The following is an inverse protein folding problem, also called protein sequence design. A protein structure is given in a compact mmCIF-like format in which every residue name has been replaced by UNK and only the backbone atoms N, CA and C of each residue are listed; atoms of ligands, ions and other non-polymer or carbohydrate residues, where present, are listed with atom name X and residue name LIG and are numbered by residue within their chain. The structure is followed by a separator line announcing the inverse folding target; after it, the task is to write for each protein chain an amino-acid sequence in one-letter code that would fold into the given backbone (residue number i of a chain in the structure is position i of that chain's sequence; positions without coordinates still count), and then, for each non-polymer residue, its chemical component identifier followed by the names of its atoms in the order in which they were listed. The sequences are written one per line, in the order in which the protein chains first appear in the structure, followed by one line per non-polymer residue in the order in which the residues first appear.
data_IF_119234985184
#
_entry.id   IF_119234985184
#
_cell.length_a   1.000
_cell.length_b   1.000
_cell.length_c   1.000
_cell.angle_alpha   90.00
_cell.angle_beta   90.00
_cell.angle_gamma   90.00
#
_symmetry.space_group_name_H-M   'P 1'
#
loop_
_entity.id
_entity.type
_entity.pdbx_description
1 polymer ?
#
# COMPACT_ATOMS: atom_id res chain seq x y z
N UNK A 1 -9.07 2.20 -4.37
CA UNK A 1 -9.33 0.35 -4.40
C UNK A 1 -7.49 0.15 -3.58
N UNK A 2 -7.55 -0.91 -2.70
CA UNK A 2 -5.95 -1.14 -2.47
C UNK A 2 -5.92 -2.84 -2.76
N UNK A 3 -5.06 -3.49 -3.39
CA UNK A 3 -4.80 -4.34 -3.44
C UNK A 3 -3.63 -5.22 -3.51
N UNK A 4 -3.73 -6.27 -2.56
CA UNK A 4 -2.37 -7.47 -2.53
C UNK A 4 -1.93 -8.59 -3.57
N UNK A 5 -2.47 -8.24 -4.46
CA UNK A 5 -2.36 -9.52 -5.42
C UNK A 5 -2.21 -10.90 -4.67
N UNK A 6 -4.00 -11.52 -3.71
CA UNK A 6 -3.98 -12.16 -3.24
C UNK A 6 -4.22 -13.90 -3.41
N UNK A 7 -3.00 -14.70 -3.46
CA UNK A 7 -2.95 -15.90 -4.32
C UNK A 7 -4.29 -16.95 -3.15
N UNK A 8 -5.13 -17.13 -3.99
CA UNK A 8 -5.98 -18.28 -3.15
C UNK A 8 -5.70 -19.73 -3.18
N UNK A 9 -6.31 -20.22 -1.72
CA UNK A 9 -5.53 -22.04 -1.93
C UNK A 9 -6.10 -22.44 -3.49
N UNK A 10 -5.12 -23.25 -3.66
CA UNK A 10 -5.63 -23.95 -5.03
C UNK A 10 -5.34 -23.25 -6.38
N UNK A 11 -4.80 -21.58 -5.72
CA UNK A 11 -4.27 -20.50 -7.05
C UNK A 11 -2.60 -20.61 -7.35
N UNK A 12 -2.45 -19.54 -8.19
CA UNK A 12 -1.05 -19.61 -8.37
C UNK A 12 -0.83 -17.98 -8.32
N UNK A 13 0.52 -17.70 -8.19
CA UNK A 13 0.69 -16.14 -7.99
C UNK A 13 0.46 -15.49 -9.60
N UNK A 14 0.76 -16.27 -10.85
CA UNK A 14 0.36 -15.89 -12.12
C UNK A 14 -1.77 -15.94 -12.03
N UNK A 15 -2.00 -16.84 -11.64
CA UNK A 15 -3.80 -15.90 -10.92
C UNK A 15 -3.74 -14.69 -10.16
N UNK A 16 -3.41 -14.78 -9.46
CA UNK A 16 -3.39 -13.63 -8.62
C UNK A 16 -2.63 -12.38 -9.24
N UNK A 17 -2.17 -12.40 -10.13
CA UNK A 17 -1.20 -11.08 -11.25
C UNK A 17 -2.76 -11.03 -12.10
N UNK A 18 -3.55 -11.92 -12.71
CA UNK A 18 -3.92 -11.55 -13.90
C UNK A 18 -5.79 -11.27 -12.94
N UNK A 19 -6.10 -11.78 -11.93
CA UNK A 19 -7.50 -11.41 -10.80
C UNK A 19 -6.37 -9.54 -10.66
N UNK A 20 -5.67 -9.33 -10.44
CA UNK A 20 -5.38 -8.05 -9.91
C UNK A 20 -5.06 -7.15 -11.18
N UNK A 21 -5.08 -7.30 -12.27
CA UNK A 21 -5.13 -6.45 -13.47
C UNK A 21 -6.85 -6.62 -13.71
N UNK A 22 -7.43 -7.39 -14.07
CA UNK A 22 -9.23 -7.73 -14.25
C UNK A 22 -9.76 -6.40 -13.14
N UNK A 23 -8.95 -7.08 -12.08
CA UNK A 23 -9.79 -5.92 -10.54
C UNK A 23 -9.82 -4.99 -11.18
N UNK A 24 -8.19 -4.24 -11.64
CA UNK A 24 -8.14 -2.85 -11.95
C UNK A 24 -8.51 -2.66 -12.87
N UNK A 25 -9.06 -3.02 -14.04
CA UNK A 25 -9.28 -3.13 -15.21
C UNK A 25 -11.27 -2.68 -14.74
N UNK A 26 -12.10 -3.35 -14.24
CA UNK A 26 -13.35 -3.05 -13.84
C UNK A 26 -13.56 -1.99 -12.47
N UNK A 27 -12.28 -1.99 -11.96
CA UNK A 27 -12.45 -0.50 -10.61
C UNK A 27 -11.91 1.03 -11.67
N UNK A 28 -11.71 0.72 -13.00
CA UNK A 28 -11.70 1.80 -13.41
C UNK A 28 -12.97 1.99 -14.63
N UNK A 29 -13.10 1.35 -14.62
CA UNK A 29 -15.33 1.00 -15.29
C UNK A 29 -16.03 1.29 -14.32
N UNK A 30 -16.03 1.08 -13.12
CA UNK A 30 -16.66 1.43 -12.04
C UNK A 30 -16.23 2.62 -11.55
N UNK A 31 -15.26 3.41 -11.96
CA UNK A 31 -15.11 5.34 -11.96
C UNK A 31 -14.38 5.17 -10.68
N UNK A 32 -13.80 4.11 -10.38
CA UNK A 32 -12.28 4.45 -9.19
C UNK A 32 -11.51 5.39 -9.76
N UNK A 33 -11.07 6.47 -8.73
CA UNK A 33 -9.93 7.37 -9.05
C UNK A 33 -8.87 6.18 -8.75
N UNK A 34 -8.25 5.96 -8.14
CA UNK A 34 -7.19 5.06 -7.72
C UNK A 34 -7.23 3.35 -7.55
N UNK A 35 -5.99 2.78 -7.90
CA UNK A 35 -6.11 1.31 -7.70
C UNK A 35 -4.22 1.52 -7.30
N UNK A 36 -4.13 1.01 -5.92
CA UNK A 36 -3.06 1.06 -5.55
C UNK A 36 -2.41 -0.57 -5.08
N UNK A 37 -1.68 -0.58 -4.56
CA UNK A 37 -0.73 -1.83 -4.23
C UNK A 37 -0.03 -1.84 -3.59
N UNK A 38 0.14 -3.03 -2.75
CA UNK A 38 0.67 -3.00 -1.59
C UNK A 38 1.64 -3.93 -1.33
N UNK A 39 2.67 -3.80 -0.59
CA UNK A 39 4.39 -4.04 -1.06
C UNK A 39 4.45 -5.43 0.45
N UNK A 40 4.65 -6.65 0.43
CA UNK A 40 4.65 -7.24 1.29
C UNK A 40 5.76 -8.41 0.39
N UNK A 41 6.69 -8.77 1.72
CA UNK A 41 7.62 -9.81 1.37
C UNK A 41 7.58 -11.21 2.08
N UNK A 42 8.42 -12.54 1.63
CA UNK A 42 8.14 -13.78 1.79
C UNK A 42 6.71 -14.12 2.17
N UNK A 43 5.68 -13.77 1.72
CA UNK A 43 4.10 -14.46 1.73
C UNK A 43 3.91 -15.22 1.24
N UNK A 44 3.47 -16.13 1.05
CA UNK A 44 3.54 -16.89 0.00
C UNK A 44 1.50 -16.92 -0.76
N UNK A 45 1.07 -16.20 0.20
CA UNK A 45 -0.38 -15.57 -0.22
C UNK A 45 -0.58 -14.14 -0.84
N UNK A 46 0.62 -13.60 -1.21
CA UNK A 46 1.01 -11.88 -1.64
C UNK A 46 1.96 -12.50 -2.48
N UNK A 47 1.08 -11.92 -4.28
CA UNK A 47 2.40 -11.44 -5.04
C UNK A 47 2.69 -10.38 -5.69
N UNK A 48 2.08 -9.16 -4.69
CA UNK A 48 2.90 -7.94 -4.97
C UNK A 48 4.07 -7.47 -4.26
N UNK A 49 5.17 -8.40 -4.27
CA UNK A 49 6.26 -8.14 -3.36
C UNK A 49 6.85 -6.94 -4.10
N UNK A 50 7.19 -7.53 -5.75
CA UNK A 50 7.54 -6.86 -6.57
C UNK A 50 6.79 -5.87 -7.38
N UNK A 51 6.24 -4.19 -6.26
CA UNK A 51 5.13 -3.54 -6.31
C UNK A 51 5.36 -2.97 -7.41
N UNK A 52 6.60 -2.01 -7.86
CA UNK A 52 7.05 -1.66 -9.25
C UNK A 52 6.63 -2.11 -10.34
N UNK A 53 6.90 -3.07 -10.13
CA UNK A 53 6.59 -3.97 -11.29
C UNK A 53 5.13 -4.70 -11.94
N UNK A 54 4.54 -4.63 -10.89
CA UNK A 54 3.09 -5.00 -10.60
C UNK A 54 1.96 -3.61 -11.31
N UNK A 55 2.52 -2.81 -10.61
CA UNK A 55 2.43 -1.21 -11.02
C UNK A 55 2.11 -1.05 -12.53
N UNK A 56 3.59 -0.97 -13.23
CA UNK A 56 3.72 -1.23 -14.48
C UNK A 56 2.70 -2.09 -15.37
N UNK A 57 2.56 -3.53 -15.11
CA UNK A 57 1.62 -3.95 -15.67
C UNK A 57 0.30 -3.83 -15.25
N UNK A 58 -0.28 -3.34 -14.56
CA UNK A 58 -1.75 -2.79 -14.22
C UNK A 58 -1.62 -1.61 -15.49
N UNK A 59 -1.03 -0.67 -14.87
CA UNK A 59 -1.03 0.86 -15.59
C UNK A 59 -1.23 0.60 -17.19
N UNK A 60 -0.01 -0.62 -17.82
CA UNK A 60 -0.52 -0.77 -19.20
C UNK A 60 -1.54 -1.55 -19.65
N UNK A 61 -2.71 -2.12 -18.66
CA UNK A 61 -3.37 -2.70 -18.90
C UNK A 61 -5.38 -1.89 -18.23
N UNK A 62 -5.09 -0.83 -18.21
CA UNK A 62 -5.65 0.64 -18.05
C UNK A 62 -5.46 1.85 -18.64
N UNK A 63 -6.28 3.00 -18.49
CA UNK A 63 -6.19 4.19 -19.53
C UNK A 63 -6.10 5.08 -18.43
N UNK A 64 -7.02 5.22 -17.32
CA UNK A 64 -7.38 6.80 -16.88
C UNK A 64 -7.32 6.67 -15.56
N UNK A 65 -7.34 4.97 -15.07
CA UNK A 65 -7.29 5.06 -13.41
C UNK A 65 -5.84 5.42 -13.02
N UNK A 66 -5.22 6.41 -12.08
CA UNK A 66 -4.15 6.40 -11.21
C UNK A 66 -4.02 5.02 -10.38
N UNK A 67 -2.87 4.57 -10.64
CA UNK A 67 -1.81 3.28 -10.35
C UNK A 67 -0.91 3.84 -9.30
N UNK A 68 -0.57 2.96 -8.22
CA UNK A 68 0.33 3.41 -7.42
C UNK A 68 0.51 2.18 -6.02
N UNK A 69 1.54 2.35 -5.46
CA UNK A 69 1.86 1.84 -4.17
C UNK A 69 1.18 2.53 -3.01
N UNK A 70 0.53 1.90 -2.78
CA UNK A 70 0.00 1.53 -1.09
C UNK A 70 0.34 0.73 -0.03
N UNK A 71 1.43 0.47 0.24
CA UNK A 71 2.34 1.57 0.07
C UNK A 71 3.94 0.34 -0.32
N UNK A 72 4.53 1.16 -1.01
CA UNK A 72 6.37 1.10 -1.04
C UNK A 72 6.45 1.31 0.78
N UNK A 73 7.46 0.02 0.86
CA UNK A 73 8.04 -0.10 2.38
C UNK A 73 9.32 0.64 2.54
N UNK A 74 9.24 2.19 2.18
CA UNK A 74 10.64 2.59 1.87
C UNK A 74 12.31 2.10 2.72
N UNK A 75 11.92 1.76 3.85
CA UNK A 75 13.20 1.23 4.73
C UNK A 75 13.94 -0.31 4.37
N UNK A 76 12.98 -0.98 3.07
CA UNK A 76 13.35 -1.62 2.67
C UNK A 76 14.42 -1.29 1.49
N UNK A 77 14.55 0.01 0.89
CA UNK A 77 14.81 0.01 -0.64
C UNK A 77 15.86 1.32 0.15
N UNK A 78 16.94 1.58 -1.39
CA UNK A 78 16.74 2.83 -1.17
C UNK A 78 16.45 4.15 -1.99
N UNK A 79 16.06 5.41 -1.36
CA UNK A 79 15.67 6.44 -2.12
C UNK A 79 15.78 6.43 -3.89
N UNK A 80 17.05 6.53 -3.73
CA UNK A 80 17.24 6.63 -5.52
C UNK A 80 16.76 5.41 -6.38
N UNK A 81 16.46 4.32 -5.76
CA UNK A 81 16.24 3.46 -6.82
C UNK A 81 14.58 3.37 -6.62
N UNK A 82 13.98 3.69 -5.37
CA UNK A 82 12.73 4.36 -5.80
C UNK A 82 12.45 5.26 -6.64
N UNK A 83 13.58 6.41 -6.47
CA UNK A 83 13.09 7.77 -7.39
C UNK A 83 12.91 7.09 -8.81
N UNK A 84 13.86 6.25 -9.49
CA UNK A 84 14.05 5.90 -10.57
C UNK A 84 13.22 4.82 -11.14
N UNK A 85 12.41 3.97 -10.30
CA UNK A 85 11.37 2.92 -10.91
C UNK A 85 10.19 3.58 -10.72
N UNK A 86 9.41 5.06 -10.03
CA UNK A 86 8.74 5.89 -10.20
C UNK A 86 8.65 6.54 -11.08
N UNK A 87 10.00 7.05 -11.60
CA UNK A 87 10.13 8.40 -12.46
C UNK A 87 10.25 7.38 -14.06
N UNK A 88 10.74 6.28 -13.91
CA UNK A 88 10.44 5.39 -15.04
C UNK A 88 9.01 5.27 -15.61
N UNK A 89 7.98 5.00 -14.10
CA UNK A 89 6.38 4.53 -14.45
C UNK A 89 5.94 5.59 -14.80
N UNK A 90 6.31 7.15 -14.30
CA UNK A 90 5.58 8.39 -14.50
C UNK A 90 6.11 8.82 -15.79
N UNK A 91 7.31 8.45 -16.32
CA UNK A 91 7.70 8.65 -17.85
C UNK A 91 6.79 7.81 -18.81
N UNK A 92 6.08 6.50 -18.49
CA UNK A 92 5.86 5.65 -19.19
C UNK A 92 4.11 6.46 -19.10
N UNK A 93 3.61 6.37 -17.98
CA UNK A 93 2.06 6.64 -17.72
C UNK A 93 2.32 7.81 -17.20
N UNK A 94 2.19 9.09 -17.81
CA UNK A 94 2.19 10.46 -17.48
C UNK A 94 1.15 11.02 -16.48
N UNK A 95 0.96 11.64 -15.47
CA UNK A 95 0.07 11.78 -14.62
C UNK A 95 -0.99 10.52 -14.17
N UNK A 96 -0.54 9.70 -14.40
CA UNK A 96 -1.17 8.35 -13.45
C UNK A 96 -0.15 7.90 -12.15
N UNK A 97 0.69 8.40 -11.85
CA UNK A 97 0.99 7.39 -11.09
C UNK A 97 1.50 7.90 -9.51
N UNK A 98 0.77 6.83 -8.49
CA UNK A 98 1.28 7.61 -7.14
C UNK A 98 1.87 6.88 -6.10
N UNK A 99 2.76 7.25 -5.73
CA UNK A 99 4.13 6.88 -4.82
C UNK A 99 3.40 7.10 -3.09
N UNK A 100 2.79 6.17 -2.54
CA UNK A 100 2.55 5.71 -1.29
C UNK A 100 3.75 5.14 -0.43
N UNK A 101 4.03 5.75 0.69
CA UNK A 101 4.93 5.49 2.12
C UNK A 101 4.63 4.69 2.71
N UNK A 102 5.08 3.17 3.04
CA UNK A 102 4.83 3.09 4.29
C UNK A 102 6.48 2.76 5.03
N UNK A 103 6.02 3.10 6.85
CA UNK A 103 7.77 3.15 7.54
C UNK A 103 7.53 1.67 7.67
N UNK A 104 6.73 0.70 7.75
CA UNK A 104 6.90 -0.85 8.37
C UNK A 104 7.43 -1.54 7.47
N UNK A 105 8.39 -2.51 7.78
CA UNK A 105 8.93 -3.42 6.92
C UNK A 105 8.11 -4.23 6.14
N UNK A 106 6.63 -4.67 6.59
CA UNK A 106 5.90 -5.56 5.89
C UNK A 106 6.28 -6.98 5.74
N UNK A 107 7.47 -7.19 6.46
CA UNK A 107 8.09 -8.84 6.65
C UNK A 107 8.31 -8.96 8.06
N UNK A 108 9.11 -10.15 8.26
CA UNK A 108 9.72 -10.81 9.87
C UNK A 108 11.40 -10.28 9.03
N UNK A 109 11.65 -10.60 10.53
CA UNK A 109 13.33 -10.35 10.81
C UNK A 109 14.39 -10.73 9.81
N UNK A 110 13.87 -12.34 9.48
CA UNK A 110 14.51 -13.09 8.54
C UNK A 110 14.90 -12.44 7.21
N UNK A 111 13.42 -11.85 6.43
CA UNK A 111 13.51 -11.38 5.32
C UNK A 111 14.30 -10.25 5.57
N UNK A 112 14.03 -9.62 6.67
CA UNK A 112 14.90 -8.18 6.24
C UNK A 112 16.48 -8.15 6.26
N UNK A 113 16.76 -8.97 6.65
CA UNK A 113 18.56 -9.84 6.59
C UNK A 113 18.52 -9.94 5.39
N UNK A 114 18.10 -11.03 4.73
CA UNK A 114 17.58 -10.80 3.32
C UNK A 114 17.44 -10.10 2.45
N UNK A 115 16.85 -9.19 2.93
CA UNK A 115 16.41 -7.67 1.93
C UNK A 115 18.13 -6.59 2.49
N UNK A 116 19.07 -6.95 2.99
CA UNK A 116 20.35 -6.63 3.39
C UNK A 116 20.25 -5.31 4.32
N UNK A 117 18.84 -5.36 5.20
CA UNK A 117 18.10 -4.43 6.15
C UNK A 117 18.48 -4.82 7.18
N UNK A 118 18.36 -3.49 8.75
CA UNK A 118 18.19 -4.25 9.98
C UNK A 118 17.05 -3.67 10.60
N UNK A 119 16.41 -3.49 12.12
CA UNK A 119 15.22 -3.33 12.64
C UNK A 119 15.64 -1.82 12.20
N UNK A 120 17.26 -1.23 12.88
CA UNK A 120 17.28 0.53 12.49
C UNK A 120 17.19 1.09 11.16
N UNK A 121 16.75 0.44 10.25
CA UNK A 121 16.57 1.10 8.97
C UNK A 121 15.40 1.62 9.10
N UNK A 122 14.15 1.39 9.66
CA UNK A 122 12.77 2.46 10.19
C UNK A 122 13.02 3.47 10.67
N UNK A 123 13.95 3.94 11.08
CA UNK A 123 14.35 5.10 11.97
C UNK A 123 15.09 6.32 10.93
N UNK A 124 15.56 6.17 9.81
CA UNK A 124 15.58 7.09 8.41
C UNK A 124 14.59 7.23 7.75
N UNK A 125 13.60 6.71 7.99
CA UNK A 125 12.07 6.69 7.38
C UNK A 125 11.75 8.61 6.96
N UNK A 126 12.00 9.10 8.12
CA UNK A 126 11.62 10.58 7.31
C UNK A 126 12.64 11.19 6.60
N UNK A 127 14.32 11.25 6.90
CA UNK A 127 15.00 11.31 6.03
C UNK A 127 15.08 10.82 4.66
N UNK A 128 14.45 9.73 4.57
CA UNK A 128 14.34 8.88 3.44
C UNK A 128 13.30 9.63 2.72
N UNK A 129 12.65 9.94 3.11
CA UNK A 129 11.54 10.22 2.33
C UNK A 129 11.40 12.01 1.80
N UNK A 130 12.31 12.95 2.70
CA UNK A 130 13.24 14.17 2.69
C UNK A 130 14.07 13.94 1.29
N UNK A 131 15.09 12.81 0.82
CA UNK A 131 15.79 12.72 -0.07
C UNK A 131 14.60 12.10 -0.80
N UNK A 132 13.72 11.41 -1.43
CA UNK A 132 13.55 10.92 -2.39
C UNK A 132 12.65 12.04 -3.11
N UNK A 133 12.04 13.37 -1.90
CA UNK A 133 11.73 14.25 -2.28
C UNK A 133 12.07 14.73 -3.50
N UNK A 134 13.71 15.54 -2.67
CA UNK A 134 14.81 15.81 -3.56
C UNK A 134 15.03 15.23 -4.85
N UNK A 135 14.79 13.83 -5.04
CA UNK A 135 15.38 13.10 -5.90
C UNK A 135 13.91 13.33 -7.70
N UNK A 136 13.17 13.84 -6.80
CA UNK A 136 11.61 14.12 -8.03
C UNK A 136 12.08 15.94 -8.10
N UNK A 137 12.71 16.81 -7.52
CA UNK A 137 12.78 17.83 -8.21
C UNK A 137 13.62 17.94 -9.24
N UNK A 138 13.42 19.16 -10.08
CA UNK A 138 14.85 19.50 -11.08
C UNK A 138 15.86 19.30 -10.56
N UNK A 139 16.86 18.91 -11.52
CA UNK A 139 18.11 18.61 -10.62
C UNK A 139 18.88 19.77 -10.76
N UNK A 140 19.67 20.26 -10.15
CA UNK A 140 20.79 21.31 -10.10
C UNK A 140 21.84 21.54 -10.72
N UNK A 141 22.47 22.30 -10.91
CA UNK A 141 23.68 22.44 -11.57
C UNK A 141 24.95 21.71 -10.72
N UNK A 142 25.56 20.75 -11.27
CA UNK A 142 26.84 20.16 -10.68
C UNK A 142 26.43 18.90 -9.83
N UNK A 143 25.03 18.22 -9.15
CA UNK A 143 24.23 17.71 -8.30
C UNK A 143 25.05 16.31 -9.25
N UNK A 144 25.72 15.67 -8.18
CA UNK A 144 26.61 14.18 -8.60
C UNK A 144 25.68 13.16 -8.56
N UNK A 145 24.50 13.03 -7.97
CA UNK A 145 23.69 12.24 -8.12
C UNK A 145 22.16 12.36 -8.58
N UNK A 146 21.72 11.48 -9.27
CA UNK A 146 20.08 12.34 -9.89
C UNK A 146 19.37 11.26 -10.14
N UNK A 147 17.86 10.93 -9.89
CA UNK A 147 17.26 9.75 -10.23
C UNK A 147 16.85 9.93 -11.82
N UNK A 148 17.50 8.96 -12.82
CA UNK A 148 17.36 9.39 -14.19
C UNK A 148 16.38 7.80 -14.72
N UNK A 149 15.28 7.80 -15.26
CA UNK A 149 13.83 9.14 -15.03
C UNK A 149 13.70 9.34 -13.77
N UNK A 150 13.72 10.79 -13.30
CA UNK A 150 13.14 10.72 -11.93
C UNK A 150 12.84 12.26 -11.66
N UNK A 151 14.21 12.87 -12.04
CA UNK A 151 14.33 14.31 -11.65
C UNK A 151 13.03 15.18 -12.43
N UNK A 152 12.59 15.94 -11.77
CA UNK A 152 11.77 16.78 -12.45
C UNK A 152 9.83 16.67 -12.61
N UNK A 153 9.93 15.21 -12.07
CA UNK A 153 9.05 14.79 -13.17
C UNK A 153 7.52 14.46 -11.76
N UNK A 154 7.84 14.89 -10.50
CA UNK A 154 7.17 15.88 -9.49
C UNK A 154 6.02 14.67 -9.39
N UNK A 155 6.32 13.66 -8.72
CA UNK A 155 5.64 11.98 -8.69
C UNK A 155 5.11 12.20 -7.42
N UNK A 156 3.74 12.16 -7.26
CA UNK A 156 3.08 12.72 -5.90
C UNK A 156 3.53 11.54 -4.61
N UNK A 157 4.03 12.05 -3.45
CA UNK A 157 4.03 11.36 -2.60
C UNK A 157 2.63 11.23 -1.30
N UNK A 158 2.62 10.26 -0.99
CA UNK A 158 1.66 10.05 -0.07
C UNK A 158 2.08 9.40 1.26
N UNK A 159 1.95 9.63 2.31
CA UNK A 159 2.74 8.77 3.51
C UNK A 159 0.95 7.69 3.80
N UNK A 160 1.63 7.18 3.85
CA UNK A 160 0.84 5.77 4.81
C UNK A 160 0.96 5.18 6.52
N UNK A 161 0.19 5.23 7.13
CA UNK A 161 0.43 5.02 8.39
C UNK A 161 -1.14 4.33 9.18
N UNK A 162 -0.48 3.48 10.34
CA UNK A 162 -2.12 3.17 11.18
C UNK A 162 -1.63 3.59 12.45
N UNK A 163 -0.74 4.50 12.78
CA UNK A 163 -0.37 5.32 13.36
C UNK A 163 0.04 7.11 13.65
N UNK A 164 -0.32 7.49 14.85
CA UNK A 164 0.23 8.98 14.78
C UNK A 164 1.54 9.16 14.37
N UNK A 165 2.43 8.47 14.16
CA UNK A 165 3.50 8.89 13.58
C UNK A 165 3.14 9.15 12.35
N UNK A 166 2.52 8.52 11.29
CA UNK A 166 2.47 8.47 9.72
C UNK A 166 1.92 9.87 9.78
N UNK A 167 0.47 10.43 10.74
CA UNK A 167 -0.12 11.68 10.80
C UNK A 167 0.73 12.85 10.89
N UNK A 168 1.83 12.91 12.09
CA UNK A 168 2.77 13.70 12.12
C UNK A 168 3.79 13.69 11.09
N UNK A 169 4.28 13.25 10.61
CA UNK A 169 4.88 13.33 9.38
C UNK A 169 4.57 14.04 7.98
N UNK A 170 3.19 13.11 7.64
CA UNK A 170 2.56 13.75 6.55
C UNK A 170 2.17 15.22 6.88
N UNK A 171 1.89 15.75 8.00
CA UNK A 171 1.37 17.00 8.14
C UNK A 171 2.25 18.26 8.06
N UNK A 172 3.73 17.56 8.65
CA UNK A 172 5.35 18.45 8.87
C UNK A 172 5.36 18.73 7.29
N UNK A 173 5.04 17.38 6.50
CA UNK A 173 5.74 17.26 5.08
C UNK A 173 4.65 18.19 4.51
N UNK A 174 3.71 18.22 4.27
CA UNK A 174 2.12 18.83 3.69
C UNK A 174 2.24 17.58 2.66
N UNK A 175 1.87 16.50 3.16
CA UNK A 175 1.38 15.71 2.23
C UNK A 175 0.33 14.64 2.09
N UNK A 176 -0.14 14.44 1.50
CA UNK A 176 -1.50 13.71 1.39
C UNK A 176 -1.18 12.20 2.59
N UNK A 177 -2.21 11.82 3.68
CA UNK A 177 -2.18 11.04 4.34
C UNK A 177 -2.95 9.52 4.23
N UNK A 178 -3.09 8.57 3.83
CA UNK A 178 -3.31 7.28 3.62
C UNK A 178 -3.63 7.08 4.99
N UNK A 179 -4.39 7.01 6.01
CA UNK A 179 -5.05 6.05 7.17
C UNK A 179 -5.49 4.18 6.89
N UNK A 180 -4.68 3.47 7.55
CA UNK A 180 -4.87 2.32 7.27
C UNK A 180 -5.99 1.90 8.08
N UNK A 181 -7.02 2.56 8.24
CA UNK A 181 -8.66 1.89 9.21
C UNK A 181 -9.02 0.54 9.05
N UNK A 182 -8.64 -0.19 8.18
CA UNK A 182 -9.26 -1.35 7.96
C UNK A 182 -8.57 -1.99 8.61
N UNK A 183 -7.76 -2.39 9.71
CA UNK A 183 -6.91 -3.13 10.29
C UNK A 183 -6.87 -2.38 11.73
N UNK A 184 -6.84 -0.85 11.72
CA UNK A 184 -6.40 -0.27 13.02
C UNK A 184 -7.47 1.11 13.07
N UNK A 185 -8.94 0.82 12.97
CA UNK A 185 -10.08 1.56 13.04
C UNK A 185 -9.91 2.45 14.44
N UNK A 186 -9.02 2.07 16.24
CA UNK A 186 -9.64 2.78 16.95
C UNK A 186 -8.44 4.09 16.91
N UNK A 187 -7.15 3.88 15.84
CA UNK A 187 -6.70 5.05 15.94
C UNK A 187 -6.83 6.48 15.09
N UNK A 188 -7.71 5.54 14.27
CA UNK A 188 -8.27 6.34 12.78
C UNK A 188 -8.65 8.01 13.16
N UNK A 189 -9.58 8.36 14.54
CA UNK A 189 -10.16 9.79 14.98
C UNK A 189 -8.53 10.39 15.09
N UNK A 190 -8.14 9.87 15.65
CA UNK A 190 -6.72 10.65 16.43
C UNK A 190 -5.98 11.06 15.38
N UNK A 191 -5.44 10.13 15.15
CA UNK A 191 -4.57 10.17 13.96
C UNK A 191 -5.38 11.34 12.56
N UNK A 192 -6.36 11.82 12.18
CA UNK A 192 -6.82 12.20 11.40
C UNK A 192 -6.76 14.10 12.23
N UNK A 193 -6.91 13.88 13.29
CA UNK A 193 -7.21 15.06 14.19
C UNK A 193 -5.70 15.76 14.18
N UNK A 194 -4.98 14.81 14.71
CA UNK A 194 -3.61 14.83 14.66
C UNK A 194 -2.96 15.60 13.23
N UNK A 195 -2.86 15.02 12.10
CA UNK A 195 -2.49 15.34 10.50
C UNK A 195 -3.57 16.38 10.70
N UNK A 196 -4.31 17.12 10.80
CA UNK A 196 -5.66 17.77 10.13
C UNK A 196 -4.76 18.98 11.29
N UNK A 197 -4.23 19.52 12.48
CA UNK A 197 -4.47 20.61 13.41
C UNK A 197 -3.04 20.79 13.07
N UNK A 198 -2.04 19.99 12.16
CA UNK A 198 -0.47 20.10 12.43
C UNK A 198 0.01 20.58 11.28
N UNK A 199 -0.89 20.69 9.98
CA UNK A 199 -0.51 20.64 8.82
C UNK A 199 -0.16 21.90 8.01
N UNK A 200 0.87 21.63 7.16
CA UNK A 200 1.69 22.65 6.79
C UNK A 200 1.62 22.44 5.56
N UNK A 201 1.30 23.91 5.02
CA UNK A 201 1.17 23.40 3.46
C UNK A 201 2.95 23.09 2.03
N UNK A 202 2.54 22.54 1.54
CA UNK A 202 3.56 22.42 0.27
C UNK A 202 3.38 22.75 -1.10
N UNK A 203 4.35 22.02 -1.61
CA UNK A 203 4.30 22.64 -3.14
C UNK A 203 3.25 21.56 -3.50
N UNK A 204 3.21 20.32 -2.63
CA UNK A 204 2.14 19.32 -3.61
C UNK A 204 0.57 19.40 -2.83
N UNK A 205 0.12 19.88 -1.84
CA UNK A 205 -0.77 20.42 -1.35
C UNK A 205 -0.98 22.05 -0.58
N UNK A 206 -1.93 22.42 -0.67
CA UNK A 206 -2.55 23.54 0.06
C UNK A 206 -3.38 23.56 0.79
N UNK A 207 -3.93 22.41 1.25
CA UNK A 207 -4.90 21.69 2.15
C UNK A 207 -4.63 20.50 2.57
N UNK A 208 -5.56 20.08 3.71
CA UNK A 208 -4.94 18.64 4.31
C UNK A 208 -5.40 18.01 3.66
N UNK A 209 -5.34 16.64 2.80
CA UNK A 209 -5.81 15.50 2.02
C UNK A 209 -5.68 14.09 2.71
N UNK A 210 -7.22 13.58 3.39
CA UNK A 210 -6.68 12.11 4.08
C UNK A 210 -7.63 11.38 3.42
N UNK A 211 -6.97 10.01 3.02
CA UNK A 211 -7.96 8.90 3.28
C UNK A 211 -7.38 7.65 4.00
N UNK A 212 -8.83 6.81 4.18
CA UNK A 212 -9.36 5.60 5.05
C UNK A 212 -9.67 4.65 4.07
N UNK A 213 -8.81 3.14 5.05
CA UNK A 213 -9.32 2.35 3.93
C UNK A 213 -10.54 1.50 5.17
N UNK A 214 -11.43 0.94 4.09
CA UNK A 214 -12.16 -0.07 4.75
C UNK A 214 -12.58 -1.06 3.84
N UNK A 215 -12.75 -2.72 4.51
CA UNK A 215 -12.84 -3.80 4.19
C UNK A 215 -14.19 -3.56 3.66
N UNK A 216 -14.35 -3.95 2.03
CA UNK A 216 -16.02 -3.76 1.51
C UNK A 216 -16.02 -5.55 1.24
N UNK A 217 -17.35 -5.65 1.59
CA UNK A 217 -17.94 -7.14 0.89
C UNK A 217 -19.12 -7.27 0.61
N UNK A 218 -19.40 -6.94 -0.83
CA UNK A 218 -20.08 -7.09 -1.87
C UNK A 218 -20.71 -7.90 -2.20
N UNK A 219 -22.25 -8.73 -2.55
CA UNK A 219 -22.78 -9.67 -3.10
C UNK A 219 -24.07 -9.15 -3.43
N UNK A 220 -24.82 -10.30 -4.24
CA UNK A 220 -26.36 -9.91 -4.68
C UNK A 220 -27.48 -9.96 -2.83
N UNK A 221 -26.86 -10.90 -2.10
CA UNK A 221 -27.10 -10.66 -0.87
C UNK A 221 -26.56 -10.65 0.51
N UNK A 222 -26.96 -10.26 1.62
CA UNK A 222 -26.14 -10.00 2.89
C UNK A 222 -25.80 -11.11 3.28
N UNK A 223 -26.23 -12.97 2.57
CA UNK A 223 -25.45 -14.00 3.34
C UNK A 223 -24.89 -13.86 2.57
N UNK A 224 -24.15 -13.63 1.30
CA UNK A 224 -23.59 -13.89 0.34
C UNK A 224 -22.49 -13.15 0.83
N UNK A 225 -22.53 -11.88 0.70
CA UNK A 225 -21.31 -11.14 1.18
C UNK A 225 -20.95 -11.61 2.74
N UNK A 226 -21.34 -11.60 3.63
CA UNK A 226 -21.22 -12.92 4.74
C UNK A 226 -20.26 -13.63 4.66
N UNK A 227 -20.82 -14.67 4.34
CA UNK A 227 -19.85 -15.90 3.21
C UNK A 227 -19.14 -15.85 2.76
N UNK A 228 -18.60 -14.83 1.75
CA UNK A 228 -17.22 -13.95 1.64
C UNK A 228 -16.46 -13.70 2.34
N UNK A 229 -17.01 -12.49 3.17
CA UNK A 229 -16.25 -11.99 4.36
C UNK A 229 -15.60 -13.15 5.82
N UNK A 230 -15.95 -14.34 5.12
CA UNK A 230 -15.35 -15.18 5.68
C UNK A 230 -13.69 -15.77 5.40
N UNK A 231 -13.45 -15.78 4.48
CA UNK A 231 -12.22 -15.67 3.85
C UNK A 231 -11.24 -15.04 4.65
N UNK A 232 -11.33 -13.82 4.57
CA UNK A 232 -10.86 -12.65 5.40
C UNK A 232 -10.72 -12.70 6.72
N UNK A 233 -12.13 -13.29 7.38
CA UNK A 233 -11.47 -13.69 8.70
C UNK A 233 -10.79 -14.42 8.97
N UNK A 234 -11.14 -15.96 8.62
CA UNK A 234 -9.95 -16.51 8.35
C UNK A 234 -8.04 -16.33 8.04
N UNK A 235 -7.93 -15.79 7.23
CA UNK A 235 -6.92 -15.00 6.72
C UNK A 235 -6.85 -13.92 7.96
N UNK A 236 -7.22 -13.32 8.73
CA UNK A 236 -6.51 -12.84 9.57
C UNK A 236 -6.44 -13.39 11.40
N UNK A 237 -7.81 -14.40 10.97
CA UNK A 237 -7.07 -15.14 12.10
C UNK A 237 -5.88 -16.30 12.02
N UNK A 238 -5.53 -16.35 11.82
CA UNK A 238 -4.02 -17.53 10.55
C UNK A 238 -2.72 -16.20 10.87
N UNK A 239 -2.90 -14.83 10.46
CA UNK A 239 -2.43 -13.56 10.52
C UNK A 239 -1.67 -13.86 12.20
N UNK A 240 -2.95 -13.62 12.90
CA UNK A 240 -2.77 -13.68 14.56
C UNK A 240 -1.80 -14.53 15.51
N UNK A 241 -2.59 -15.83 14.44
CA UNK A 241 -1.77 -17.09 15.18
C UNK A 241 -0.10 -17.17 14.69
N UNK A 242 0.39 -16.23 13.81
CA UNK A 242 1.59 -16.25 13.15
C UNK A 242 1.70 -17.40 12.08
N UNK A 243 0.36 -17.97 11.44
CA UNK A 243 0.56 -19.21 10.28
C UNK A 243 0.17 -18.08 8.87
N UNK A 244 1.37 -18.24 8.16
CA UNK A 244 0.91 -17.85 6.96
C UNK A 244 0.70 -18.65 5.66
N UNK A 245 -0.32 -18.19 4.78
CA UNK A 245 -1.05 -19.19 3.92
C UNK A 245 -1.17 -18.38 2.50
N UNK A 246 -1.78 -19.04 1.80
CA UNK A 246 -2.73 -18.43 0.61
C UNK A 246 -4.27 -18.19 1.33
N UNK A 247 -5.13 -17.13 0.18
CA UNK A 247 -6.01 -16.52 0.93
C UNK A 247 -6.94 -18.13 0.69
N UNK A 248 -7.51 -18.82 1.61
CA UNK A 248 -8.87 -19.56 1.95
C UNK A 248 -9.92 -19.06 1.14
N UNK A 249 -10.69 -19.99 0.54
CA UNK A 249 -11.89 -20.26 0.58
C UNK A 249 -12.58 -19.14 1.10
N UNK A 250 -14.50 -18.89 1.14
CA UNK A 250 -14.96 -18.78 2.11
C UNK A 250 -15.78 -19.96 2.63
N UNK A 251 -16.82 -20.14 3.97
CA UNK A 251 -17.30 -21.03 4.05
C UNK A 251 -18.45 -20.31 5.07
N UNK A 252 -19.51 -21.57 4.50
CA UNK A 252 -21.05 -21.27 5.06
C UNK A 252 -20.92 -20.41 6.79
N UNK A 253 -20.33 -21.00 7.33
CA UNK A 253 -20.35 -20.25 8.70
C UNK A 253 -18.88 -20.53 9.44
N UNK A 254 -18.74 -19.68 10.23
CA UNK A 254 -17.48 -19.09 10.78
C UNK A 254 -17.62 -19.85 12.52
N UNK A 255 -19.08 -19.59 12.45
CA UNK A 255 -18.80 -20.04 14.14
C UNK A 255 -19.09 -21.32 14.51
N UNK A 256 -19.42 -21.96 13.76
CA UNK A 256 -18.97 -23.73 13.85
C UNK A 256 -17.73 -23.95 14.17
N UNK A 257 -16.20 -23.50 13.81
CA UNK A 257 -15.48 -23.63 13.73
C UNK A 257 -14.94 -22.55 15.24
N UNK A 258 -14.82 -23.38 16.23
CA UNK A 258 -14.63 -22.53 17.90
C UNK A 258 -13.61 -22.14 17.90
N UNK A 259 -12.61 -22.24 17.17
CA UNK A 259 -11.51 -21.77 17.29
C UNK A 259 -11.32 -20.15 16.66
N UNK A 260 -12.14 -20.45 15.64
CA UNK A 260 -12.41 -19.07 14.51
C UNK A 260 -12.84 -18.00 14.93
N UNK A 261 -13.60 -18.30 16.18
CA UNK A 261 -14.78 -17.16 16.53
C UNK A 261 -14.58 -16.34 17.38
N UNK A 262 -13.21 -16.65 17.90
CA UNK A 262 -12.42 -15.50 19.31
C UNK A 262 -11.73 -14.48 18.40
N UNK A 263 -11.05 -14.87 17.63
CA UNK A 263 -10.37 -14.06 16.56
C UNK A 263 -11.14 -13.30 15.79
N UNK A 264 -12.46 -13.48 15.21
CA UNK A 264 -12.79 -13.12 13.66
C UNK A 264 -14.23 -12.10 14.25
N UNK A 265 -14.35 -12.07 15.60
CA UNK A 265 -14.96 -10.80 15.98
C UNK A 265 -14.45 -9.65 16.25
N UNK A 266 -12.77 -9.29 16.07
CA UNK A 266 -12.00 -8.22 16.24
C UNK A 266 -11.88 -7.87 15.73
N UNK A 267 -12.66 -7.76 13.77
CA UNK A 267 -11.95 -7.48 12.45
C UNK A 267 -13.51 -6.22 12.10
#
# INVERSE_FOLDING_TARGET
MLDLAFVPEGGTSADALRNTRDLAQHAERWGYHRFWLAEHHNMVGIASAATAVVIGYVAANTRTIRVGAGGIMLPNHSPLVIAEQFGTLETLYPGRIDLGLGRAPGTDQRTLLALRRTPDSAESFPDDVLELQQFFEPAKQGQPVKAVPGAGLGVPLWILGSSLFGAQLAAILGLPYAFASHFAPAALMPALQEYRSRFKRSKQLYQSYAAAGVNVFAAETDAEARRLFTSAQQQFTRMVRGTRGKLPPPIDDIETRSEERRVGKEC
#
